data_IF_802609197322
#
_entry.id   IF_802609197322
#
_cell.length_a   1.000
_cell.length_b   1.000
_cell.length_c   1.000
_cell.angle_alpha   90.00
_cell.angle_beta   90.00
_cell.angle_gamma   90.00
#
_symmetry.space_group_name_H-M   'P 1'
#
loop_
_entity.id
_entity.type
_entity.pdbx_description
1 polymer ?
#
# COMPACT_ATOMS: atom_id res chain seq x y z
N UNK A 1 -15.15 8.22 -4.96
CA UNK A 1 -13.57 7.67 -5.26
C UNK A 1 -12.14 8.02 -6.17
N UNK A 2 -12.16 9.10 -6.86
CA UNK A 2 -11.10 9.65 -7.14
C UNK A 2 -9.73 9.78 -5.68
N UNK A 3 -10.58 10.85 -4.65
CA UNK A 3 -10.75 11.00 -3.93
C UNK A 3 -9.68 9.93 -2.30
N UNK A 4 -10.52 8.68 -2.55
CA UNK A 4 -9.86 7.60 -1.84
C UNK A 4 -8.84 6.74 -2.60
N UNK A 5 -8.51 6.61 -3.98
CA UNK A 5 -7.44 5.99 -4.77
C UNK A 5 -6.63 7.27 -4.48
N UNK A 6 -6.22 8.42 -4.56
CA UNK A 6 -5.57 9.25 -4.18
C UNK A 6 -5.27 9.64 -2.25
N UNK A 7 -5.87 8.75 -1.78
CA UNK A 7 -5.36 9.08 -0.25
C UNK A 7 -4.81 7.76 -0.58
N UNK A 8 -5.26 6.17 -0.83
CA UNK A 8 -4.90 5.56 -0.86
C UNK A 8 -2.81 4.93 -1.63
N UNK A 9 -2.91 5.58 -2.69
CA UNK A 9 -2.07 5.62 -3.45
C UNK A 9 -0.65 6.79 -2.38
N UNK A 10 -1.02 7.65 -1.83
CA UNK A 10 -0.12 8.40 -1.27
C UNK A 10 0.01 7.93 0.51
N UNK A 11 -0.58 6.76 1.00
CA UNK A 11 -0.52 6.11 2.12
C UNK A 11 0.82 4.67 1.58
N UNK A 12 0.21 4.42 0.25
CA UNK A 12 1.24 3.47 -0.12
C UNK A 12 2.78 3.74 -0.06
N UNK A 13 2.69 5.21 -1.02
CA UNK A 13 3.85 5.56 -1.43
C UNK A 13 4.87 6.30 -0.46
N UNK A 14 4.22 6.89 0.66
CA UNK A 14 4.75 6.81 1.71
C UNK A 14 5.62 6.20 2.28
N UNK A 15 4.25 5.15 2.69
CA UNK A 15 4.68 4.12 3.38
C UNK A 15 6.57 3.71 2.87
N UNK A 16 6.42 3.19 1.46
CA UNK A 16 7.32 2.23 0.83
C UNK A 16 8.65 3.51 1.00
N UNK A 17 8.26 4.92 0.81
CA UNK A 17 9.83 6.14 0.98
C UNK A 17 10.37 5.89 2.80
N UNK A 18 8.85 5.53 3.55
CA UNK A 18 9.78 6.04 5.05
C UNK A 18 10.35 5.06 5.42
N UNK A 19 9.72 3.06 5.25
CA UNK A 19 10.33 2.15 5.41
C UNK A 19 10.82 1.21 4.62
N UNK A 20 10.41 1.28 3.28
CA UNK A 20 11.08 0.44 2.30
C UNK A 20 12.45 0.61 2.01
N UNK A 21 13.19 0.30 0.87
CA UNK A 21 14.27 1.02 0.11
C UNK A 21 14.10 1.17 -1.12
N UNK A 22 15.09 1.89 -1.54
CA UNK A 22 14.92 2.36 -3.06
C UNK A 22 14.91 1.20 -3.88
N UNK A 23 14.96 1.02 -5.01
CA UNK A 23 13.91 1.79 -5.60
C UNK A 23 12.71 1.70 -5.28
N UNK A 24 11.92 2.60 -5.24
CA UNK A 24 10.67 2.35 -5.23
C UNK A 24 9.85 2.74 -6.47
N UNK A 25 9.01 1.75 -7.18
CA UNK A 25 7.93 1.86 -8.09
C UNK A 25 6.61 1.49 -7.79
N UNK A 26 5.90 2.41 -9.21
CA UNK A 26 4.36 2.29 -8.98
C UNK A 26 3.93 2.02 -10.04
N UNK A 27 2.98 0.83 -9.99
CA UNK A 27 2.34 0.93 -11.26
C UNK A 27 0.85 0.70 -11.04
N UNK A 28 0.23 0.98 -11.56
CA UNK A 28 -1.71 1.30 -11.91
C UNK A 28 -2.17 0.82 -13.27
N UNK A 29 -3.01 -0.42 -12.71
CA UNK A 29 -3.92 -0.77 -13.69
C UNK A 29 -5.39 -1.01 -13.30
N UNK A 30 -5.83 0.36 -14.26
CA UNK A 30 -7.46 0.61 -14.55
C UNK A 30 -8.19 -0.93 -15.27
N UNK A 31 -9.27 -1.16 -14.70
CA UNK A 31 -9.59 -2.03 -15.45
C UNK A 31 -11.36 -1.53 -15.22
N UNK A 32 -12.22 -1.70 -16.06
CA UNK A 32 -13.56 -1.52 -16.08
C UNK A 32 -14.32 -1.89 -14.41
N UNK A 33 -13.54 -2.62 -13.87
CA UNK A 33 -14.25 -2.85 -12.27
C UNK A 33 -13.96 -2.35 -11.56
N UNK A 34 -12.24 -2.14 -12.13
CA UNK A 34 -11.41 -1.89 -10.49
C UNK A 34 -10.13 -1.06 -10.93
N UNK A 35 -9.72 -0.31 -10.07
CA UNK A 35 -8.61 -0.05 -9.81
C UNK A 35 -7.05 -0.59 -9.14
N UNK A 36 -6.30 -1.21 -9.89
CA UNK A 36 -4.99 -1.85 -8.76
C UNK A 36 -4.40 -1.27 -8.29
N UNK A 37 -3.41 -0.67 -7.34
CA UNK A 37 -2.45 -0.01 -7.29
C UNK A 37 -1.32 -0.68 -6.48
N UNK A 38 0.19 -0.84 -7.46
CA UNK A 38 1.19 -1.62 -6.86
C UNK A 38 2.40 -1.06 -6.38
N UNK A 39 2.66 -0.84 -5.41
CA UNK A 39 3.81 0.11 -4.89
C UNK A 39 5.05 -0.75 -4.64
N UNK A 40 6.04 -1.39 -5.20
CA UNK A 40 7.36 -2.30 -5.11
C UNK A 40 8.28 -1.63 -4.60
N UNK A 41 9.28 -2.68 -3.61
CA UNK A 41 10.72 -1.22 -3.05
C UNK A 41 11.61 -2.72 -2.68
N UNK A 42 12.18 -1.97 -2.84
CA UNK A 42 13.98 -3.71 -2.72
C UNK A 42 13.72 -4.46 -1.30
N UNK A 43 13.37 -3.34 0.11
CA UNK A 43 13.50 -4.09 1.06
C UNK A 43 12.66 -4.98 1.37
N UNK A 44 12.88 -5.67 2.59
CA UNK A 44 12.71 -6.99 2.85
C UNK A 44 12.14 -6.79 3.94
N UNK A 45 11.80 -5.86 4.65
CA UNK A 45 11.04 -5.22 6.02
C UNK A 45 9.56 -5.23 5.76
N UNK A 46 9.31 -6.06 6.54
CA UNK A 46 7.67 -5.91 6.21
C UNK A 46 7.13 -4.29 6.79
N UNK A 47 6.33 -3.53 6.07
CA UNK A 47 5.57 -2.19 6.49
C UNK A 47 4.75 -2.96 7.96
N UNK A 48 4.51 -2.00 8.43
CA UNK A 48 3.78 -2.02 9.73
C UNK A 48 2.26 -2.35 9.42
N UNK A 49 2.17 -3.07 9.12
CA UNK A 49 0.71 -3.62 9.07
C UNK A 49 -0.26 -3.63 9.65
N UNK A 50 0.05 -3.31 11.10
CA UNK A 50 -0.74 -3.29 11.91
C UNK A 50 -1.74 -2.71 12.12
N UNK A 51 -3.47 -2.88 11.42
CA UNK A 51 -4.00 -2.07 12.09
C UNK A 51 -4.67 -2.32 13.48
N UNK A 52 -3.89 -3.05 14.03
CA UNK A 52 -4.31 -3.40 15.57
C UNK A 52 -3.41 -2.89 16.27
N UNK A 53 -2.73 -1.49 16.14
CA UNK A 53 -1.47 -0.40 16.51
C UNK A 53 -2.18 -0.52 17.43
N UNK A 54 -2.01 -0.50 18.99
CA UNK A 54 -2.49 0.15 20.11
C UNK A 54 -2.57 1.62 20.06
N UNK A 55 -1.40 2.50 19.11
CA UNK A 55 -0.93 3.62 19.26
C UNK A 55 -1.58 4.21 17.96
N UNK A 56 -2.67 4.85 17.98
CA UNK A 56 -3.28 5.58 16.97
C UNK A 56 -3.01 6.94 16.48
N UNK A 57 -1.96 7.40 17.44
CA UNK A 57 -0.91 8.75 16.93
C UNK A 57 0.28 8.15 16.23
N UNK A 58 0.39 6.75 16.38
CA UNK A 58 1.96 6.43 15.56
C UNK A 58 0.90 6.29 13.70
N UNK A 59 1.98 7.14 13.14
CA UNK A 59 1.76 7.42 11.30
C UNK A 59 1.71 6.23 10.79
N UNK A 60 2.54 5.28 11.18
CA UNK A 60 3.01 4.86 10.54
C UNK A 60 1.59 3.22 10.49
N UNK A 61 0.97 3.13 11.50
CA UNK A 61 -0.31 2.52 11.56
C UNK A 61 -1.31 3.33 11.37
N UNK A 62 -1.69 4.05 11.03
CA UNK A 62 -2.40 5.18 10.37
C UNK A 62 -2.32 4.78 9.11
N UNK A 63 -1.46 4.80 8.54
CA UNK A 63 -1.22 4.28 6.84
C UNK A 63 -2.32 3.10 6.80
N UNK A 64 -1.91 2.04 7.59
CA UNK A 64 -2.35 0.74 6.81
C UNK A 64 -4.27 0.83 7.67
N UNK A 65 -4.80 1.61 8.50
CA UNK A 65 -5.81 2.00 9.10
C UNK A 65 -6.57 2.41 7.86
N UNK A 66 -5.94 3.41 7.42
CA UNK A 66 -6.54 3.97 6.71
C UNK A 66 -6.84 3.22 5.47
N UNK A 67 -5.65 2.62 5.00
CA UNK A 67 -5.87 1.67 3.65
C UNK A 67 -6.91 0.28 3.79
N UNK A 68 -6.76 0.11 5.07
CA UNK A 68 -7.62 -1.25 5.31
C UNK A 68 -9.08 -0.51 5.24
N UNK A 69 -9.39 0.57 5.88
CA UNK A 69 -11.08 1.26 5.17
C UNK A 69 -11.41 1.55 4.26
N UNK A 70 -10.32 1.96 3.16
CA UNK A 70 -10.47 2.63 2.23
C UNK A 70 -10.62 1.70 0.81
N UNK A 71 -9.91 0.53 1.06
CA UNK A 71 -9.64 0.03 -0.13
C UNK A 71 -10.62 -1.42 0.05
N UNK A 72 -10.85 -1.90 -1.04
CA UNK A 72 -11.42 -3.15 -1.40
C UNK A 72 -11.19 -4.15 -0.81
N UNK A 73 -9.82 -4.43 -1.37
CA UNK A 73 -9.17 -5.57 -1.03
C UNK A 73 -7.45 -4.96 -1.37
N UNK A 74 -6.46 -5.47 -0.16
CA UNK A 74 -5.40 -4.98 -0.04
C UNK A 74 -4.11 -5.99 0.47
N UNK A 75 -3.08 -5.80 0.26
CA UNK A 75 -2.01 -6.90 1.15
C UNK A 75 -0.37 -6.38 0.73
N UNK A 76 0.55 -7.55 1.40
CA UNK A 76 1.85 -7.38 0.95
C UNK A 76 2.15 -8.42 0.34
N UNK A 77 3.03 -8.64 -0.76
CA UNK A 77 3.48 -9.63 -1.90
C UNK A 77 5.04 -9.76 -2.00
N UNK A 78 5.84 -10.72 -1.50
CA UNK A 78 6.78 -10.49 -1.45
C UNK A 78 7.41 -10.93 -2.90
N UNK A 79 8.46 -10.33 -3.55
CA UNK A 79 8.89 -10.49 -4.65
C UNK A 79 9.88 -11.19 -4.37
N UNK A 80 9.52 -13.16 -5.88
CA UNK A 80 9.88 -13.83 -5.42
C UNK A 80 11.23 -14.09 -5.77
N UNK A 81 12.75 -14.33 -5.84
CA UNK A 81 13.44 -14.46 -6.03
C UNK A 81 14.72 -13.36 -5.50
N UNK A 82 14.34 -12.37 -4.94
CA UNK A 82 14.72 -11.12 -4.91
C UNK A 82 14.22 -10.12 -3.39
N UNK A 83 14.69 -9.73 -2.44
CA UNK A 83 14.56 -8.84 -1.06
C UNK A 83 13.41 -8.19 -1.13
N UNK A 84 12.99 -7.81 -2.51
CA UNK A 84 11.67 -6.77 -2.18
C UNK A 84 10.48 -7.20 -1.82
N UNK A 85 9.29 -6.10 -2.12
CA UNK A 85 8.43 -6.37 -1.66
C UNK A 85 7.22 -5.36 -2.46
N UNK A 86 5.89 -6.34 -2.92
CA UNK A 86 5.26 -5.73 -3.07
C UNK A 86 4.00 -5.31 -2.30
N UNK A 87 3.57 -3.61 -2.49
CA UNK A 87 2.18 -3.64 -1.40
C UNK A 87 1.23 -3.16 -2.46
N UNK A 88 0.05 -3.89 -2.49
CA UNK A 88 -1.00 -3.29 -3.42
C UNK A 88 -2.34 -2.83 -2.38
N UNK A 89 -3.30 -1.97 -3.63
CA UNK A 89 -4.45 -2.28 -3.33
C UNK A 89 -5.89 -2.14 -4.39
N UNK A 90 -7.03 -2.67 -3.96
CA UNK A 90 -7.89 -2.74 -5.59
C UNK A 90 -8.84 -1.64 -4.79
N UNK A 91 -9.29 -0.91 -5.67
CA UNK A 91 -10.59 -0.14 -5.27
C UNK A 91 -11.40 -0.81 -6.47
N UNK A 92 -12.83 -1.13 -6.27
CA UNK A 92 -13.58 -1.91 -7.05
C UNK A 92 -14.47 -0.38 -7.49
N UNK A 93 -14.77 -0.42 -8.72
CA UNK A 93 -14.99 1.16 -9.31
C UNK A 93 -16.83 0.71 -10.02
N UNK A 94 -17.33 1.53 -9.36
CA UNK A 94 -19.16 1.06 -9.91
C UNK A 94 -19.82 1.52 -8.96
#
# INVERSE_FOLDING_TARGET
MLEDALILTSELVTNAIRHGRPAVTLAVHLEPSALTVVVTDTGHELPPLVPRSPHPDSSTGRGFVIVDALATRWGVTPQPGSPGKAVWFILDLH
#
